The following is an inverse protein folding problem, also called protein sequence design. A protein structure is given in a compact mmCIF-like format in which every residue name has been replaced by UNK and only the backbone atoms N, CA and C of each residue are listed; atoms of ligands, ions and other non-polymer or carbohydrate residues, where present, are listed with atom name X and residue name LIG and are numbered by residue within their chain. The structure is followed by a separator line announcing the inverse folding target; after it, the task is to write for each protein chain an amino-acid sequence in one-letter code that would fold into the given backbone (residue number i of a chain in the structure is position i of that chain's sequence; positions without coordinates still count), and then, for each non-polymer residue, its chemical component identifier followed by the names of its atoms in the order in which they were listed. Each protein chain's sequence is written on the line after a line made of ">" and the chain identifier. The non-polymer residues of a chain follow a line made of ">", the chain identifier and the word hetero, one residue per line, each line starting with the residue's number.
data_IF_530956607580
#
_entry.id   IF_530956607580
#
_cell.length_a   1.000
_cell.length_b   1.000
_cell.length_c   1.000
_cell.angle_alpha   90.00
_cell.angle_beta   90.00
_cell.angle_gamma   90.00
#
_symmetry.space_group_name_H-M   'P 1'
#
loop_
_entity.id
_entity.type
_entity.pdbx_description
1 polymer ?
#
# COMPACT_ATOMS: atom_id res chain seq x y z
N UNK A 1 8.79 -2.06 -10.48
CA UNK A 1 8.68 -2.76 -9.26
C UNK A 1 7.67 -3.11 -8.70
N UNK A 2 6.61 -4.35 -8.56
CA UNK A 2 5.47 -4.15 -8.60
C UNK A 2 5.02 -3.22 -6.64
N UNK A 3 3.72 -2.81 -7.20
CA UNK A 3 3.01 -2.30 -5.79
C UNK A 3 2.54 -2.30 -4.84
N UNK A 4 2.78 -2.26 -3.82
CA UNK A 4 3.22 -2.79 -2.57
C UNK A 4 1.84 -3.46 -2.23
N UNK A 5 0.52 -3.26 -2.77
CA UNK A 5 -1.00 -3.44 -2.36
C UNK A 5 -0.87 -5.38 -3.40
N UNK A 6 -0.19 -5.42 -4.70
CA UNK A 6 -0.33 -6.38 -5.82
C UNK A 6 0.56 -7.53 -4.84
N UNK A 7 2.03 -6.40 -4.06
CA UNK A 7 3.22 -7.36 -3.69
C UNK A 7 2.08 -8.24 -2.48
N UNK A 8 1.39 -7.71 -1.55
CA UNK A 8 0.93 -8.33 -0.65
C UNK A 8 -0.45 -9.26 -0.91
N UNK A 9 -1.10 -9.48 -2.17
CA UNK A 9 -1.64 -9.54 -2.46
C UNK A 9 -0.76 -11.54 -3.44
N UNK A 10 0.21 -10.97 -3.75
CA UNK A 10 1.02 -12.59 -3.91
C UNK A 10 1.79 -12.71 -3.35
N UNK A 11 1.96 -12.46 -2.15
CA UNK A 11 2.27 -13.01 -0.72
C UNK A 11 1.49 -13.74 -0.12
N UNK A 12 0.03 -13.28 -0.36
CA UNK A 12 -1.25 -14.13 0.66
C UNK A 12 -1.68 -15.09 -0.21
N UNK A 13 -1.82 -15.17 -1.74
CA UNK A 13 -1.97 -16.28 -2.46
C UNK A 13 -0.46 -17.30 -2.39
N UNK A 14 0.90 -17.16 -2.25
CA UNK A 14 1.71 -17.76 -2.03
C UNK A 14 1.52 -18.71 -0.73
N UNK A 15 1.23 -18.28 0.44
CA UNK A 15 0.80 -18.95 1.82
C UNK A 15 -0.87 -19.51 1.85
N UNK A 16 -1.29 -19.44 0.79
CA UNK A 16 -2.60 -20.19 0.97
C UNK A 16 -3.56 -18.97 1.29
N UNK A 17 -3.46 -18.09 1.85
CA UNK A 17 -4.77 -17.27 2.69
C UNK A 17 -5.50 -17.05 2.23
N UNK A 18 -5.70 -16.89 0.56
CA UNK A 18 -6.65 -17.09 -0.28
C UNK A 18 -7.24 -18.02 -0.59
N UNK A 19 -7.67 -18.44 -0.37
CA UNK A 19 -8.40 -20.09 -0.55
C UNK A 19 -10.01 -20.46 -1.87
N UNK A 20 -10.03 -19.32 -1.99
CA UNK A 20 -11.46 -19.00 -3.07
C UNK A 20 -11.00 -17.81 -4.32
N UNK A 21 -9.35 -17.69 -4.36
CA UNK A 21 -8.94 -16.45 -4.74
C UNK A 21 -8.11 -16.94 -6.41
N UNK A 22 -9.16 -16.96 -7.31
CA UNK A 22 -8.31 -18.19 -8.80
C UNK A 22 -7.81 -17.38 -9.75
N UNK A 23 -7.85 -15.92 -9.03
CA UNK A 23 -7.52 -14.74 -10.02
C UNK A 23 -5.87 -14.61 -9.55
N UNK A 24 -5.70 -14.23 -10.93
CA UNK A 24 -4.06 -13.78 -11.07
C UNK A 24 -3.98 -12.39 -10.21
N UNK A 25 -2.44 -11.90 -9.81
CA UNK A 25 -2.15 -10.50 -10.08
C UNK A 25 -2.21 -10.17 -11.11
N UNK A 26 -1.58 -10.32 -11.47
CA UNK A 26 -1.74 -10.11 -13.02
C UNK A 26 -3.00 -9.56 -13.80
N UNK A 27 -3.78 -10.54 -13.42
CA UNK A 27 -5.74 -10.15 -14.01
C UNK A 27 -6.09 -8.61 -12.89
N UNK A 28 -5.89 -9.06 -11.56
CA UNK A 28 -6.38 -7.70 -10.59
C UNK A 28 -5.62 -6.79 -11.43
N UNK A 29 -4.47 -6.33 -11.91
CA UNK A 29 -3.63 -5.56 -12.52
C UNK A 29 -3.64 -4.82 -13.78
N UNK A 30 -4.39 -5.89 -14.81
CA UNK A 30 -5.06 -5.42 -16.28
C UNK A 30 -6.39 -5.08 -15.39
N UNK A 31 -7.20 -5.54 -15.04
CA UNK A 31 -8.08 -4.65 -14.89
C UNK A 31 -8.47 -3.42 -13.97
N UNK A 32 -7.83 -3.39 -12.86
CA UNK A 32 -7.51 -1.86 -12.70
C UNK A 32 -7.24 -0.97 -13.36
N UNK A 33 -6.39 -1.59 -14.42
CA UNK A 33 -6.19 -0.44 -15.46
C UNK A 33 -7.04 -0.15 -16.39
N UNK A 34 -8.65 -1.02 -16.38
CA UNK A 34 -9.62 -0.86 -17.28
C UNK A 34 -10.73 -0.05 -16.87
N UNK A 35 -10.40 -0.16 -15.38
CA UNK A 35 -11.46 0.80 -14.38
C UNK A 35 -10.47 2.19 -14.30
N UNK A 36 -9.40 2.24 -14.83
CA UNK A 36 -8.90 3.80 -15.27
C UNK A 36 -8.39 3.97 -13.57
N UNK A 37 -7.59 2.90 -12.84
CA UNK A 37 -6.89 2.78 -12.05
C UNK A 37 -5.01 3.08 -13.04
N UNK A 38 -4.72 4.68 -12.08
CA UNK A 38 -2.88 4.76 -12.30
C UNK A 38 -1.97 3.81 -10.88
N UNK A 39 -1.52 3.01 -11.76
CA UNK A 39 -0.36 2.31 -11.21
C UNK A 39 0.94 3.31 -10.61
N UNK A 40 1.23 3.39 -9.53
CA UNK A 40 2.22 4.47 -9.06
C UNK A 40 3.76 4.06 -8.82
N UNK A 41 4.55 3.43 -9.70
CA UNK A 41 5.80 2.87 -8.92
C UNK A 41 6.54 3.30 -7.95
N UNK A 42 6.96 2.09 -6.70
CA UNK A 42 7.57 2.59 -5.95
C UNK A 42 8.59 3.22 -6.21
N UNK A 43 9.22 4.48 -5.80
CA UNK A 43 10.44 5.32 -5.71
C UNK A 43 10.90 5.13 -4.94
N UNK A 44 12.59 5.17 -4.94
CA UNK A 44 13.79 5.38 -4.42
C UNK A 44 13.61 6.46 -3.32
N UNK A 45 12.87 7.78 -3.18
CA UNK A 45 12.19 8.92 -2.55
C UNK A 45 11.65 8.03 -1.56
N UNK A 46 10.23 7.32 -2.43
CA UNK A 46 9.87 6.70 -0.99
C UNK A 46 10.71 5.34 0.23
N UNK A 47 11.53 5.16 -0.26
CA UNK A 47 12.64 4.24 0.38
C UNK A 47 13.22 4.84 1.20
N UNK A 48 13.73 5.77 0.86
CA UNK A 48 14.94 6.88 2.09
C UNK A 48 13.85 7.27 3.18
N UNK A 49 12.73 7.58 2.65
CA UNK A 49 11.33 8.16 3.73
C UNK A 49 11.18 6.95 4.31
N UNK A 50 11.45 5.96 3.85
CA UNK A 50 10.64 4.77 4.65
C UNK A 50 10.89 5.50 6.16
N UNK A 51 12.32 5.57 6.62
CA UNK A 51 13.14 5.36 8.03
C UNK A 51 12.32 6.18 8.56
N UNK A 52 11.67 7.64 8.47
CA UNK A 52 11.37 8.71 8.61
C UNK A 52 9.83 8.55 9.38
N UNK A 53 9.19 7.50 8.54
CA UNK A 53 7.96 7.49 8.93
C UNK A 53 8.18 6.68 10.77
N UNK A 54 6.90 7.13 11.57
CA UNK A 54 7.16 6.99 12.83
C UNK A 54 6.66 5.07 12.76
N UNK A 55 6.99 4.50 13.60
CA UNK A 55 7.19 2.97 13.86
C UNK A 55 6.27 3.20 15.53
N UNK A 56 5.15 2.94 15.17
CA UNK A 56 4.08 2.93 16.58
C UNK A 56 3.91 1.44 16.86
N UNK A 57 3.52 1.24 18.14
CA UNK A 57 3.17 0.07 18.68
C UNK A 57 1.86 -0.77 18.12
N UNK A 58 0.84 0.27 17.94
CA UNK A 58 -0.29 -0.37 17.34
C UNK A 58 -0.36 -0.32 15.84
N UNK A 59 0.60 -0.08 15.27
CA UNK A 59 1.14 -0.30 14.00
C UNK A 59 2.37 -0.15 12.82
N UNK A 60 2.57 -1.20 12.94
CA UNK A 60 4.10 -2.18 12.81
C UNK A 60 4.28 -2.21 11.47
N UNK A 61 3.47 -2.24 10.36
CA UNK A 61 3.12 -3.28 9.48
C UNK A 61 4.39 -2.92 8.56
N UNK A 62 5.29 -3.58 7.69
CA UNK A 62 6.21 -2.87 6.85
C UNK A 62 5.62 -2.35 5.01
N UNK A 63 4.92 -2.89 4.99
CA UNK A 63 3.84 -2.65 3.54
C UNK A 63 3.06 -1.13 4.06
N UNK A 64 2.34 -0.74 5.14
CA UNK A 64 1.28 0.15 5.39
C UNK A 64 2.17 1.34 5.43
N UNK A 65 3.77 1.09 6.28
CA UNK A 65 4.54 2.04 6.35
C UNK A 65 5.32 2.67 5.10
N UNK A 66 5.71 1.41 4.34
CA UNK A 66 6.04 1.56 3.11
C UNK A 66 4.96 2.85 1.97
N UNK A 67 3.29 2.23 2.25
CA UNK A 67 1.98 3.38 1.68
C UNK A 67 2.33 4.85 2.35
N UNK A 68 2.50 4.30 3.59
CA UNK A 68 2.64 6.07 4.10
C UNK A 68 3.44 7.05 3.46
N UNK A 69 4.81 6.36 3.67
CA UNK A 69 6.18 6.86 2.89
C UNK A 69 5.83 7.22 1.18
N UNK A 70 5.28 6.58 0.34
CA UNK A 70 4.86 6.57 -0.94
C UNK A 70 3.47 7.42 -0.69
N UNK A 71 3.00 7.88 -0.28
CA UNK A 71 1.93 8.21 -0.26
C UNK A 71 2.22 10.20 0.40
N UNK A 72 3.43 9.83 1.13
CA UNK A 72 3.76 11.29 1.23
C UNK A 72 4.84 12.23 0.05
N UNK A 73 5.62 11.00 -0.12
CA UNK A 73 6.54 11.49 -0.98
C UNK A 73 5.72 11.96 -2.68
N UNK A 74 4.56 11.41 -2.88
CA UNK A 74 3.50 11.33 -3.93
C UNK A 74 2.38 12.50 -3.68
N UNK A 75 2.42 13.50 -2.66
CA UNK A 75 1.68 14.24 -2.15
C UNK A 75 0.35 13.82 -2.09
N UNK A 76 0.25 12.14 -2.46
CA UNK A 76 -1.05 11.84 -2.05
C UNK A 76 -2.19 12.13 -1.11
N UNK A 77 -3.23 11.79 -1.25
CA UNK A 77 -3.99 11.62 0.01
C UNK A 77 -4.55 10.21 -0.32
N UNK A 78 -4.44 9.45 0.95
CA UNK A 78 -4.32 8.06 1.29
C UNK A 78 -6.06 7.48 1.66
N UNK A 79 -6.61 6.53 0.95
CA UNK A 79 -7.62 6.08 1.67
C UNK A 79 -7.94 5.09 1.95
N UNK A 80 -8.23 4.49 3.47
CA UNK A 80 -7.97 3.58 3.51
C UNK A 80 -8.59 3.27 5.21
N UNK A 81 -10.30 2.10 4.72
CA UNK A 81 -11.25 1.31 6.25
C UNK A 81 -10.26 1.84 7.24
N UNK A 82 -8.78 1.23 7.41
CA UNK A 82 -8.21 0.85 8.25
C UNK A 82 -8.30 1.96 9.62
N UNK A 83 -8.58 2.16 10.69
CA UNK A 83 -8.35 2.81 11.91
C UNK A 83 -7.17 3.36 12.04
N UNK A 84 -6.11 2.45 12.02
CA UNK A 84 -4.99 3.14 12.43
C UNK A 84 -3.85 3.46 11.81
N UNK A 85 -4.64 4.21 10.48
CA UNK A 85 -4.02 5.09 9.42
C UNK A 85 -4.41 6.39 9.93
N UNK A 86 -5.29 6.43 11.23
CA UNK A 86 -5.92 7.76 11.53
C UNK A 86 -4.01 8.57 12.85
N UNK A 87 -3.65 7.15 13.49
CA UNK A 87 -1.94 7.56 13.74
C UNK A 87 -1.45 8.44 13.37
N UNK A 88 -1.18 8.45 12.01
CA UNK A 88 -0.57 9.47 10.93
C UNK A 88 -1.09 10.48 10.80
N UNK A 89 -2.24 11.21 11.10
CA UNK A 89 -2.99 12.30 10.18
C UNK A 89 -2.28 13.72 10.25
N UNK A 90 -0.95 13.66 11.72
CA UNK A 90 -0.12 14.92 11.35
C UNK A 90 0.53 14.63 10.26
N UNK A 91 1.05 13.59 9.65
CA UNK A 91 2.09 13.80 8.32
C UNK A 91 1.54 13.44 7.27
N UNK A 92 -0.03 12.87 6.83
CA UNK A 92 -0.41 11.81 6.31
C UNK A 92 -2.27 12.89 5.46
N UNK A 93 -2.25 13.24 4.89
CA UNK A 93 -3.83 13.50 4.11
C UNK A 93 -4.50 11.99 4.36
N UNK A 94 -5.17 12.14 5.36
CA UNK A 94 -6.45 10.71 5.05
C UNK A 94 -7.63 11.13 4.51
N UNK A 95 -7.87 10.13 3.84
CA UNK A 95 -9.64 10.16 3.27
C UNK A 95 -10.17 8.37 3.64
N UNK A 96 -11.29 8.50 4.19
CA UNK A 96 -12.23 7.58 5.00
C UNK A 96 -13.28 6.85 4.28
#
# INVERSE_FOLDING_TARGET
>A
MPLNHLFEISIKQSLGKLIHFDITVEDIYHQALIDGFTFIPIENSSIFNYGNIPLLNEHRDPFDRLLISSAIQNEATLLSADEKFKLYTNILKLLW
#
